data_IF_284797676934
#
_entry.id   IF_284797676934
#
_cell.length_a   1.000
_cell.length_b   1.000
_cell.length_c   1.000
_cell.angle_alpha   90.00
_cell.angle_beta   90.00
_cell.angle_gamma   90.00
#
_symmetry.space_group_name_H-M   'P 1'
#
loop_
_entity.id
_entity.type
_entity.pdbx_description
1 polymer ?
#
# COMPACT_ATOMS: atom_id res chain seq x y z
N UNK A 1 -16.56 11.41 21.80
CA UNK A 1 -18.38 10.97 21.15
C UNK A 1 -18.53 9.49 20.96
N UNK A 2 -19.10 8.90 21.25
CA UNK A 2 -19.37 7.70 20.46
C UNK A 2 -20.21 7.86 18.57
N UNK A 3 -19.34 7.13 18.00
CA UNK A 3 -19.91 7.12 16.40
C UNK A 3 -21.25 6.94 16.43
N UNK A 4 -21.55 6.12 17.34
CA UNK A 4 -23.49 5.65 17.03
C UNK A 4 -24.19 6.74 17.55
N UNK A 5 -23.81 7.84 18.26
CA UNK A 5 -24.81 8.85 19.12
C UNK A 5 -24.64 9.94 17.99
N UNK A 6 -23.36 10.04 16.66
CA UNK A 6 -23.46 10.74 16.09
C UNK A 6 -24.33 10.51 14.60
N UNK A 7 -24.31 9.02 14.44
CA UNK A 7 -25.30 9.23 13.62
C UNK A 7 -26.63 8.62 13.78
N UNK A 8 -27.14 8.69 14.80
CA UNK A 8 -28.39 9.17 15.29
C UNK A 8 -29.06 10.03 15.20
N UNK A 9 -27.82 11.23 15.57
CA UNK A 9 -27.78 12.78 15.79
C UNK A 9 -27.92 13.57 14.18
N UNK A 10 -27.62 12.75 13.13
CA UNK A 10 -27.37 13.25 11.50
C UNK A 10 -28.55 12.76 11.06
N UNK A 11 -29.65 11.08 11.55
CA UNK A 11 -30.32 10.88 11.00
C UNK A 11 -31.55 11.68 11.44
N UNK A 12 -31.87 12.63 12.66
CA UNK A 12 -32.84 13.15 13.22
C UNK A 12 -32.49 14.73 12.98
N UNK A 13 -31.23 14.92 12.37
CA UNK A 13 -31.40 16.11 11.64
C UNK A 13 -31.84 15.99 9.97
N UNK A 14 -31.71 15.12 9.12
CA UNK A 14 -32.57 15.19 8.17
C UNK A 14 -33.86 14.85 7.82
N UNK A 15 -34.46 14.21 8.97
CA UNK A 15 -35.67 13.95 8.98
C UNK A 15 -36.48 15.47 8.72
N UNK A 16 -35.09 15.97 9.95
CA UNK A 16 -35.76 17.53 10.12
C UNK A 16 -35.90 18.57 8.83
N UNK A 17 -34.61 18.12 8.10
CA UNK A 17 -34.18 19.32 7.09
C UNK A 17 -33.51 17.92 6.40
N UNK A 18 -34.37 17.20 4.98
CA UNK A 18 -34.04 16.60 3.63
C UNK A 18 -32.79 17.28 3.20
N UNK A 19 -32.89 17.99 2.98
CA UNK A 19 -32.19 19.53 1.61
C UNK A 19 -30.71 19.70 2.74
N UNK A 20 -30.51 19.18 3.88
CA UNK A 20 -28.93 19.66 4.17
C UNK A 20 -28.26 18.98 3.81
N UNK A 21 -26.90 19.79 2.88
CA UNK A 21 -26.29 19.18 2.11
C UNK A 21 -24.95 18.65 3.93
N UNK A 22 -25.03 19.71 4.47
CA UNK A 22 -23.79 19.67 5.62
C UNK A 22 -24.22 18.04 6.58
N UNK A 23 -26.09 18.23 6.60
CA UNK A 23 -25.66 17.30 7.49
C UNK A 23 -25.85 15.94 6.78
N UNK A 24 -26.07 15.60 5.10
CA UNK A 24 -25.74 14.61 4.27
C UNK A 24 -24.33 13.73 4.38
N UNK A 25 -23.78 15.15 4.15
CA UNK A 25 -22.09 14.99 4.16
C UNK A 25 -21.58 13.82 5.46
N UNK A 26 -21.98 14.88 6.84
CA UNK A 26 -21.83 14.29 8.44
C UNK A 26 -22.36 13.17 8.25
N UNK A 27 -23.45 12.64 8.08
CA UNK A 27 -24.45 11.27 8.29
C UNK A 27 -23.99 10.18 7.40
N UNK A 28 -23.21 10.60 6.21
CA UNK A 28 -22.10 9.56 5.08
C UNK A 28 -20.97 9.27 5.51
N UNK A 29 -19.99 10.52 6.54
CA UNK A 29 -19.26 9.87 7.18
C UNK A 29 -19.16 9.20 8.27
N UNK A 30 -19.87 9.78 9.29
CA UNK A 30 -20.10 8.89 10.12
C UNK A 30 -20.47 7.59 9.86
N UNK A 31 -21.20 7.13 8.98
CA UNK A 31 -21.82 5.82 8.39
C UNK A 31 -20.43 4.81 8.38
N UNK A 32 -19.85 5.44 7.35
CA UNK A 32 -18.40 5.28 7.04
C UNK A 32 -17.35 4.52 7.70
N UNK A 33 -17.82 5.68 8.93
CA UNK A 33 -16.94 5.22 10.16
C UNK A 33 -17.19 3.91 11.37
N UNK A 34 -18.48 4.12 11.40
CA UNK A 34 -19.48 2.51 11.91
C UNK A 34 -19.27 1.58 10.72
N UNK A 35 -19.29 1.76 10.07
CA UNK A 35 -18.39 0.30 8.85
C UNK A 35 -17.52 -0.02 8.59
N UNK A 36 -16.73 1.09 9.17
CA UNK A 36 -15.01 0.35 8.87
C UNK A 36 -14.69 0.36 10.60
N UNK A 37 -15.47 0.51 11.25
CA UNK A 37 -15.06 0.26 13.45
C UNK A 37 -15.82 -1.05 12.87
N UNK A 38 -17.10 -1.97 12.12
CA UNK A 38 -17.87 -3.15 12.30
C UNK A 38 -17.23 -3.86 11.55
N UNK A 39 -15.95 -3.68 10.33
CA UNK A 39 -15.18 -4.28 9.79
C UNK A 39 -13.90 -4.39 10.30
N UNK A 40 -14.19 -3.49 11.58
CA UNK A 40 -12.35 -2.83 12.18
C UNK A 40 -11.59 -4.63 13.31
N UNK A 41 -12.58 -5.56 12.71
CA UNK A 41 -12.26 -6.57 13.19
C UNK A 41 -11.41 -7.73 12.31
N UNK A 42 -10.99 -7.22 10.92
CA UNK A 42 -10.62 -8.65 10.24
C UNK A 42 -10.30 -7.36 8.29
N UNK A 43 -9.58 -6.23 8.74
CA UNK A 43 -9.23 -5.27 7.71
C UNK A 43 -7.71 -4.70 7.60
N UNK A 44 -6.96 -5.54 7.80
CA UNK A 44 -5.42 -5.22 7.31
C UNK A 44 -5.79 -4.69 5.67
N UNK A 45 -5.00 -3.53 5.41
CA UNK A 45 -4.88 -2.60 4.36
C UNK A 45 -3.97 -3.59 3.58
N UNK A 46 -3.66 -4.91 3.75
CA UNK A 46 -2.92 -5.84 2.77
C UNK A 46 -4.06 -6.95 2.64
N UNK A 47 -5.42 -7.37 3.06
CA UNK A 47 -6.13 -8.01 2.95
C UNK A 47 -7.16 -7.61 2.37
N UNK A 48 -7.20 -6.70 1.23
CA UNK A 48 -8.32 -6.94 0.18
C UNK A 48 -7.90 -8.19 -0.81
N UNK A 49 -7.17 -8.77 -0.97
CA UNK A 49 -7.48 -9.25 -2.25
C UNK A 49 -8.24 -10.73 -2.06
N UNK A 50 -8.14 -11.45 -0.84
CA UNK A 50 -8.92 -12.66 -0.84
C UNK A 50 -10.71 -12.29 -0.49
N UNK A 51 -10.73 -11.35 -0.78
CA UNK A 51 -12.41 -11.11 -0.42
C UNK A 51 -12.79 -10.56 -1.93
N UNK A 52 -11.74 -10.50 -2.41
CA UNK A 52 -12.31 -10.41 -4.39
C UNK A 52 -12.79 -11.80 -4.98
N UNK A 53 -11.38 -13.07 -4.72
CA UNK A 53 -12.32 -14.12 -4.76
C UNK A 53 -13.56 -14.68 -4.92
N UNK A 54 -13.98 -13.90 -3.75
CA UNK A 54 -15.40 -14.71 -2.90
C UNK A 54 -16.44 -13.98 -3.50
N UNK A 55 -16.21 -13.21 -4.50
CA UNK A 55 -17.05 -12.54 -5.34
C UNK A 55 -18.12 -13.82 -6.17
N UNK A 56 -19.27 -13.99 -6.04
CA UNK A 56 -20.01 -14.56 -6.97
C UNK A 56 -20.45 -14.51 -8.26
N UNK A 57 -20.34 -13.06 -8.80
CA UNK A 57 -19.34 -12.85 -10.51
C UNK A 57 -18.23 -12.84 -10.88
N UNK A 58 -17.54 -13.10 -9.95
CA UNK A 58 -16.20 -13.49 -10.00
C UNK A 58 -15.69 -14.30 -11.45
N UNK A 59 -16.99 -15.30 -12.00
CA UNK A 59 -16.39 -15.94 -13.06
C UNK A 59 -17.01 -15.48 -14.34
N UNK A 60 -18.14 -14.71 -14.43
CA UNK A 60 -18.64 -13.47 -15.57
C UNK A 60 -18.05 -13.05 -15.45
N UNK A 61 -17.46 -11.78 -14.85
CA UNK A 61 -16.28 -10.93 -15.61
C UNK A 61 -15.09 -11.32 -16.23
N UNK A 62 -14.77 -12.71 -15.82
CA UNK A 62 -13.34 -13.13 -16.38
C UNK A 62 -13.74 -13.75 -17.44
N UNK A 63 -15.04 -14.45 -17.94
CA UNK A 63 -15.51 -14.88 -18.86
C UNK A 63 -15.64 -13.90 -20.09
N UNK A 64 -16.32 -12.67 -19.21
CA UNK A 64 -16.55 -11.54 -19.97
C UNK A 64 -15.32 -10.80 -20.37
N UNK A 65 -14.10 -10.94 -20.39
CA UNK A 65 -12.49 -10.16 -20.37
C UNK A 65 -11.58 -11.39 -21.45
N UNK A 66 -11.36 -10.75 -22.88
CA UNK A 66 -10.82 -11.43 -24.02
C UNK A 66 -9.54 -12.05 -23.54
N UNK A 67 -8.99 -11.52 -22.49
CA UNK A 67 -7.36 -11.84 -21.69
C UNK A 67 -7.60 -12.70 -20.80
N UNK A 68 -8.85 -13.02 -19.97
CA UNK A 68 -8.75 -14.00 -19.12
C UNK A 68 -9.67 -15.13 -19.35
N UNK A 69 -10.77 -14.93 -20.12
CA UNK A 69 -11.81 -15.68 -20.99
C UNK A 69 -10.87 -17.33 -21.60
N UNK A 70 -9.59 -17.44 -21.56
CA UNK A 70 -9.19 -18.59 -22.24
C UNK A 70 -8.50 -18.95 -21.48
N UNK A 71 -7.91 -18.57 -20.12
CA UNK A 71 -7.55 -19.11 -18.76
C UNK A 71 -8.73 -19.60 -18.32
N UNK A 72 -10.36 -19.42 -18.78
CA UNK A 72 -10.68 -20.30 -17.96
C UNK A 72 -10.83 -21.58 -18.42
N UNK A 73 -10.18 -21.44 -19.72
CA UNK A 73 -10.81 -23.45 -20.08
C UNK A 73 -9.40 -23.96 -19.90
N UNK A 74 -8.26 -23.32 -18.97
CA UNK A 74 -7.25 -24.31 -18.49
C UNK A 74 -7.58 -24.48 -17.21
N UNK A 75 -7.43 -25.97 -16.84
CA UNK A 75 -8.22 -26.90 -15.61
C UNK A 75 -6.94 -26.98 -14.87
N UNK A 76 -6.12 -26.50 -15.31
CA UNK A 76 -4.47 -26.38 -13.75
C UNK A 76 -4.92 -24.89 -13.40
N UNK A 77 -5.51 -23.76 -13.95
CA UNK A 77 -5.61 -22.60 -13.55
C UNK A 77 -6.80 -22.46 -12.78
N UNK A 78 -8.31 -22.72 -13.53
CA UNK A 78 -9.12 -23.30 -12.26
C UNK A 78 -9.20 -24.00 -11.11
N UNK A 79 -8.47 -24.65 -11.18
CA UNK A 79 -7.66 -25.56 -9.87
C UNK A 79 -7.26 -24.49 -8.87
N UNK A 80 -6.17 -23.66 -9.29
CA UNK A 80 -5.51 -22.06 -8.55
C UNK A 80 -7.00 -21.80 -8.03
N UNK A 81 -8.29 -21.04 -8.62
CA UNK A 81 -8.80 -20.06 -8.27
C UNK A 81 -9.76 -20.76 -7.25
N UNK A 82 -10.39 -22.09 -7.48
CA UNK A 82 -10.67 -23.16 -6.41
C UNK A 82 -9.34 -22.66 -5.11
N UNK A 83 -8.68 -23.31 -5.26
CA UNK A 83 -7.65 -23.32 -4.08
C UNK A 83 -7.72 -21.49 -3.51
N UNK A 84 -7.66 -20.74 -4.47
CA UNK A 84 -7.59 -19.08 -3.55
C UNK A 84 -9.17 -18.89 -2.82
N UNK A 85 -10.38 -19.67 -3.42
CA UNK A 85 -11.40 -19.01 -3.03
C UNK A 85 -11.71 -20.30 -1.60
N UNK A 86 -11.09 -21.48 -1.56
CA UNK A 86 -11.03 -22.01 -0.52
C UNK A 86 -10.08 -21.22 0.76
N UNK A 87 -8.86 -21.05 0.49
CA UNK A 87 -7.61 -20.76 1.26
C UNK A 87 -7.46 -19.06 0.94
N UNK A 88 -8.12 -18.04 1.57
CA UNK A 88 -7.14 -16.71 0.80
C UNK A 88 -5.68 -16.25 1.56
N UNK A 89 -5.22 -17.15 2.04
CA UNK A 89 -3.65 -17.35 2.14
C UNK A 89 -2.76 -18.08 1.49
N UNK A 90 -3.34 -18.58 0.44
CA UNK A 90 -2.74 -19.20 -0.91
C UNK A 90 -2.77 -18.14 -2.32
N UNK A 91 -3.27 -16.81 -1.95
CA UNK A 91 -2.80 -15.71 -2.76
C UNK A 91 -1.20 -15.58 -3.11
N UNK A 92 -0.76 -15.36 -2.09
CA UNK A 92 0.75 -14.89 -1.77
C UNK A 92 1.51 -16.18 -2.63
N UNK A 93 0.93 -17.65 -3.51
CA UNK A 93 1.79 -18.44 -3.82
C UNK A 93 1.77 -18.19 -5.33
N UNK A 94 0.20 -18.10 -5.37
CA UNK A 94 -0.28 -17.76 -7.31
C UNK A 94 -0.02 -16.39 -7.32
N UNK A 95 0.05 -15.54 -6.86
CA UNK A 95 0.58 -13.99 -7.34
C UNK A 95 2.46 -14.13 -7.84
N UNK A 96 3.19 -15.76 -8.13
CA UNK A 96 3.52 -15.68 -8.91
C UNK A 96 3.82 -15.73 -10.10
N UNK A 97 2.66 -16.76 -10.40
CA UNK A 97 1.90 -16.94 -11.78
C UNK A 97 1.20 -15.62 -12.45
N UNK A 98 2.23 -15.41 -13.93
CA UNK A 98 1.40 -13.87 -14.33
C UNK A 98 0.00 -14.25 -15.12
N UNK A 99 0.18 -15.26 -15.45
CA UNK A 99 -1.61 -15.71 -15.80
C UNK A 99 -2.66 -15.40 -14.55
N UNK A 100 -2.47 -15.23 -13.36
CA UNK A 100 -2.95 -14.95 -12.28
C UNK A 100 -2.48 -13.77 -11.49
N UNK A 101 -1.99 -12.67 -11.88
CA UNK A 101 -1.87 -11.46 -11.56
C UNK A 101 -2.43 -10.85 -13.18
N UNK A 102 -2.82 -11.24 -14.15
CA UNK A 102 -3.83 -10.75 -15.11
C UNK A 102 -5.11 -10.67 -14.67
N UNK A 103 -5.38 -12.14 -14.22
CA UNK A 103 -6.78 -12.18 -13.75
C UNK A 103 -7.15 -11.31 -12.51
N UNK A 104 -6.27 -10.76 -11.87
CA UNK A 104 -6.23 -9.74 -10.59
C UNK A 104 -6.88 -8.56 -10.61
N UNK A 105 -5.56 -7.99 -11.99
CA UNK A 105 -5.90 -6.93 -12.66
C UNK A 105 -6.92 -6.92 -13.16
N UNK A 106 -7.65 -7.46 -14.13
CA UNK A 106 -9.01 -7.35 -14.55
C UNK A 106 -10.07 -7.18 -13.77
N UNK A 107 -9.87 -7.72 -12.25
CA UNK A 107 -10.84 -8.12 -11.31
C UNK A 107 -10.62 -6.27 -10.56
N UNK A 108 -9.39 -6.13 -9.77
CA UNK A 108 -9.41 -5.11 -9.56
C UNK A 108 -9.67 -3.34 -10.08
N UNK A 109 -9.67 -3.53 -11.56
CA UNK A 109 -10.36 -2.80 -12.83
C UNK A 109 -9.01 -1.63 -13.06
N UNK A 110 -7.40 -2.59 -12.74
CA UNK A 110 -6.35 -2.11 -13.13
C UNK A 110 -5.84 -2.59 -14.57
N UNK A 111 -6.01 -2.15 -15.27
CA UNK A 111 -5.00 -2.41 -17.02
C UNK A 111 -3.58 -2.39 -16.54
N UNK A 112 -3.02 -2.88 -16.06
CA UNK A 112 -1.72 -3.06 -16.03
C UNK A 112 -1.35 -3.86 -17.46
N UNK A 113 -1.04 -2.95 -18.40
CA UNK A 113 -0.20 -2.88 -19.39
C UNK A 113 0.71 -3.33 -19.13
N UNK A 114 1.58 -4.59 -18.85
CA UNK A 114 3.15 -5.09 -18.56
C UNK A 114 3.25 -4.83 -20.16
N UNK A 115 4.14 -4.35 -20.32
CA UNK A 115 4.74 -4.34 -21.43
C UNK A 115 4.66 -5.80 -22.40
N UNK A 116 4.00 -5.57 -23.38
CA UNK A 116 4.09 -6.35 -24.29
C UNK A 116 3.60 -6.12 -25.79
N UNK A 117 3.89 -5.69 -27.73
CA UNK A 117 3.73 -5.44 -28.23
C UNK A 117 2.24 -6.02 -28.58
N UNK A 118 1.39 -4.75 -29.08
CA UNK A 118 -0.03 -4.52 -29.64
C UNK A 118 -0.01 -5.47 -30.97
N UNK A 119 -1.01 -5.86 -31.10
CA UNK A 119 -1.59 -6.54 -32.34
C UNK A 119 -1.48 -7.59 -33.17
N UNK A 120 -1.87 -8.36 -33.62
CA UNK A 120 -3.48 -8.66 -34.34
C UNK A 120 -3.59 -10.06 -35.09
N UNK A 121 -4.64 -10.80 -34.70
CA UNK A 121 -5.17 -11.89 -35.77
C UNK A 121 -4.41 -12.97 -36.42
N UNK A 122 -4.63 -13.84 -35.90
CA UNK A 122 -4.69 -15.06 -36.56
C UNK A 122 -5.46 -15.34 -38.04
N UNK A 123 -5.42 -16.49 -38.75
CA UNK A 123 -4.58 -17.49 -39.14
C UNK A 123 -4.28 -17.73 -40.88
N UNK A 124 -3.23 -18.85 -39.89
CA UNK A 124 -2.95 -19.66 -41.42
C UNK A 124 -1.33 -20.56 -41.10
N UNK A 125 -1.42 -21.45 -41.67
CA UNK A 125 -0.70 -23.18 -41.98
C UNK A 125 0.93 -22.51 -42.60
N UNK A 126 1.92 -22.96 -42.35
CA UNK A 126 2.75 -23.91 -42.56
C UNK A 126 4.10 -24.56 -41.97
N UNK A 127 4.34 -25.58 -42.09
CA UNK A 127 5.46 -25.53 -41.35
C UNK A 127 6.94 -25.61 -42.47
N UNK A 128 8.21 -25.12 -41.25
CA UNK A 128 9.46 -25.06 -42.22
C UNK A 128 10.32 -24.80 -40.88
N UNK A 129 11.41 -26.28 -40.83
CA UNK A 129 12.13 -26.25 -40.38
C UNK A 129 13.11 -25.12 -39.66
N UNK A 130 14.03 -25.08 -38.72
CA UNK A 130 14.98 -23.98 -38.20
C UNK A 130 16.23 -23.73 -39.15
N UNK A 131 16.71 -22.65 -39.66
CA UNK A 131 17.86 -22.50 -40.14
C UNK A 131 18.43 -21.68 -38.91
N UNK A 132 19.46 -21.65 -38.52
CA UNK A 132 20.18 -20.90 -37.24
C UNK A 132 20.73 -19.73 -37.96
N UNK A 133 20.39 -18.62 -36.81
CA UNK A 133 21.25 -17.33 -37.70
C UNK A 133 21.88 -16.87 -36.25
N UNK A 134 22.65 -16.18 -36.27
CA UNK A 134 23.98 -15.84 -35.25
C UNK A 134 23.39 -14.97 -34.57
N UNK A 135 24.09 -15.73 -33.16
CA UNK A 135 24.38 -15.33 -31.73
C UNK A 135 24.63 -13.81 -32.03
N UNK A 136 23.33 -12.71 -31.70
CA UNK A 136 24.10 -11.33 -31.32
C UNK A 136 24.68 -11.75 -29.99
N UNK A 137 25.70 -11.07 -29.67
CA UNK A 137 26.24 -10.81 -28.57
C UNK A 137 25.27 -10.02 -28.05
N UNK A 138 25.12 -10.06 -26.23
CA UNK A 138 24.25 -9.73 -26.18
C UNK A 138 24.64 -8.00 -25.67
N UNK A 139 23.73 -7.39 -26.04
CA UNK A 139 23.57 -5.72 -26.13
C UNK A 139 23.73 -5.64 -24.41
N UNK A 140 24.47 -4.67 -23.77
CA UNK A 140 24.31 -4.36 -22.21
C UNK A 140 23.15 -4.26 -22.03
N UNK A 141 22.48 -4.89 -20.73
CA UNK A 141 21.55 -4.50 -19.68
C UNK A 141 21.64 -3.10 -19.51
N UNK A 142 20.53 -2.33 -19.93
CA UNK A 142 20.45 -1.01 -19.40
C UNK A 142 20.56 -1.05 -17.64
N UNK A 143 21.73 -0.43 -17.60
CA UNK A 143 22.00 -0.14 -16.07
C UNK A 143 20.42 0.14 -15.68
N UNK A 144 20.23 -0.76 -14.63
CA UNK A 144 18.91 0.26 -13.63
C UNK A 144 19.31 1.87 -13.60
N UNK A 145 18.00 2.67 -14.14
CA UNK A 145 18.13 3.74 -13.73
C UNK A 145 18.37 4.45 -12.43
N UNK A 146 19.26 5.17 -12.09
CA UNK A 146 19.46 5.63 -10.60
C UNK A 146 18.23 6.45 -9.81
N UNK A 147 17.13 6.65 -10.47
CA UNK A 147 15.69 6.50 -9.52
C UNK A 147 15.50 5.70 -8.92
N UNK A 148 15.55 4.36 -9.39
CA UNK A 148 15.11 3.09 -9.08
C UNK A 148 15.73 2.83 -7.64
N UNK A 149 17.55 2.41 -8.46
CA UNK A 149 18.08 2.53 -6.79
C UNK A 149 18.14 3.53 -5.75
N UNK A 150 18.18 4.56 -6.30
CA UNK A 150 17.51 6.01 -5.18
C UNK A 150 16.52 5.46 -4.46
N UNK A 151 15.35 5.29 -4.93
CA UNK A 151 13.68 5.00 -4.28
C UNK A 151 13.88 4.09 -3.37
N UNK A 152 14.37 2.79 -4.24
CA UNK A 152 14.96 1.64 -2.89
C UNK A 152 16.01 1.61 -1.55
N UNK A 153 16.84 2.11 -2.09
CA UNK A 153 17.96 2.80 -1.24
C UNK A 153 16.99 3.65 0.43
N UNK A 154 16.26 4.68 -0.29
CA UNK A 154 15.33 5.75 0.73
C UNK A 154 13.73 4.79 1.05
N UNK A 155 13.71 3.47 0.53
CA UNK A 155 12.58 2.95 1.20
C UNK A 155 13.17 1.92 2.15
N UNK A 156 14.56 1.20 2.11
CA UNK A 156 15.35 0.53 2.91
C UNK A 156 15.28 1.16 4.15
N UNK A 157 16.10 2.59 4.18
CA UNK A 157 16.48 3.81 5.07
C UNK A 157 15.18 3.95 5.80
N UNK A 158 14.02 3.99 5.47
CA UNK A 158 13.30 4.43 6.18
C UNK A 158 12.19 3.14 6.83
N UNK A 159 12.56 1.86 6.39
CA UNK A 159 12.16 0.64 6.81
C UNK A 159 12.95 0.88 8.25
N UNK A 160 14.55 0.64 8.04
CA UNK A 160 15.18 1.12 8.97
C UNK A 160 14.92 1.47 10.17
N UNK A 161 14.79 2.72 9.90
CA UNK A 161 14.48 4.05 10.70
C UNK A 161 13.35 3.85 11.65
N UNK A 162 12.12 3.03 11.11
CA UNK A 162 10.88 2.88 11.12
C UNK A 162 10.95 1.39 12.41
N UNK A 163 11.93 0.50 11.89
CA UNK A 163 12.04 -0.45 13.08
C UNK A 163 12.95 0.25 14.40
N UNK A 164 13.85 0.80 14.18
CA UNK A 164 14.04 1.50 15.41
C UNK A 164 12.92 2.18 16.17
N UNK A 165 12.61 2.99 15.59
CA UNK A 165 11.81 3.78 16.49
C UNK A 165 10.36 3.01 17.07
N UNK A 166 10.09 1.71 16.46
CA UNK A 166 9.59 0.78 17.24
C UNK A 166 10.02 0.55 18.15
N UNK A 167 10.95 -0.15 18.30
CA UNK A 167 12.18 -0.26 19.72
C UNK A 167 11.69 0.75 20.89
N UNK A 168 12.14 2.22 20.34
CA UNK A 168 12.01 3.61 20.83
C UNK A 168 10.95 3.37 21.78
N UNK A 169 9.72 2.91 21.02
CA UNK A 169 8.54 2.80 21.42
C UNK A 169 8.26 2.19 22.84
N UNK A 170 8.62 1.11 22.13
CA UNK A 170 8.76 0.20 23.26
C UNK A 170 9.49 0.34 24.82
N UNK A 171 10.47 0.98 24.74
CA UNK A 171 10.88 1.81 25.87
C UNK A 171 10.20 2.92 26.45
N UNK A 172 9.51 3.38 25.52
CA UNK A 172 9.00 4.99 25.84
C UNK A 172 7.80 4.51 26.81
N UNK A 173 7.08 3.24 26.33
CA UNK A 173 6.01 2.94 27.24
C UNK A 173 6.67 2.17 28.26
N UNK A 174 7.95 2.03 28.70
CA UNK A 174 8.14 1.34 29.73
C UNK A 174 8.68 2.73 30.83
N UNK A 175 8.84 4.41 30.79
CA UNK A 175 9.46 4.65 30.78
C UNK A 175 10.70 4.56 30.87
N UNK A 176 11.12 3.78 30.18
CA UNK A 176 12.63 3.70 30.06
C UNK A 176 13.32 4.71 29.04
N UNK A 177 13.35 6.27 29.62
CA UNK A 177 13.27 7.15 28.17
C UNK A 177 14.64 7.56 27.62
N UNK A 178 15.81 7.46 28.56
CA UNK A 178 17.27 7.14 27.72
C UNK A 178 17.39 6.39 26.72
N UNK A 179 16.57 5.11 27.09
CA UNK A 179 16.56 3.97 25.69
C UNK A 179 16.06 4.34 24.82
N UNK A 180 14.90 4.74 24.76
CA UNK A 180 14.10 5.55 23.51
C UNK A 180 14.75 6.35 22.99
N UNK A 181 15.19 7.32 23.55
CA UNK A 181 15.90 8.96 23.16
C UNK A 181 17.02 7.76 22.17
N UNK A 182 17.56 6.96 22.55
CA UNK A 182 19.24 6.40 21.52
C UNK A 182 18.73 5.71 20.39
N UNK A 183 17.26 5.13 20.59
CA UNK A 183 16.66 4.36 19.29
C UNK A 183 15.59 4.90 18.64
N UNK A 184 14.98 5.87 18.99
CA UNK A 184 14.61 7.44 18.45
C UNK A 184 16.27 8.05 17.36
N UNK A 185 16.86 8.27 18.11
CA UNK A 185 18.20 9.03 17.14
C UNK A 185 18.71 7.79 16.00
N UNK A 186 19.18 6.96 16.41
CA UNK A 186 19.63 5.78 15.55
C UNK A 186 18.32 5.27 13.64
N UNK A 187 17.11 5.96 14.55
CA UNK A 187 15.65 5.97 13.26
C UNK A 187 16.09 7.28 12.85
N UNK A 188 16.23 8.29 13.28
CA UNK A 188 16.71 10.04 12.44
C UNK A 188 18.33 9.54 11.98
N UNK A 189 19.08 8.59 12.40
CA UNK A 189 20.42 8.53 11.66
C UNK A 189 20.51 7.90 10.42
N UNK A 190 18.84 6.68 10.25
CA UNK A 190 18.62 5.91 9.53
C UNK A 190 17.62 6.40 8.72
N UNK A 191 16.91 7.45 8.90
CA UNK A 191 15.92 8.55 8.16
C UNK A 191 15.69 9.76 8.31
N UNK A 192 16.12 10.69 7.99
CA UNK A 192 15.89 11.77 8.05
C UNK A 192 13.81 12.17 8.26
N UNK A 193 12.82 11.41 9.17
CA UNK A 193 11.72 12.19 9.15
C UNK A 193 11.40 12.63 10.52
N UNK A 194 11.15 13.63 10.48
CA UNK A 194 10.39 14.83 11.90
C UNK A 194 9.94 13.97 12.75
N UNK A 195 9.14 12.62 12.56
CA UNK A 195 8.16 12.27 12.92
C UNK A 195 9.20 11.57 14.46
N UNK A 196 10.45 11.17 13.87
CA UNK A 196 11.97 10.72 15.28
C UNK A 196 12.04 11.66 16.08
N UNK A 197 12.31 13.01 15.80
CA UNK A 197 12.63 14.07 16.46
C UNK A 197 11.42 14.59 17.41
N UNK A 198 10.20 14.68 16.69
CA UNK A 198 9.20 14.50 17.54
C UNK A 198 8.73 13.54 18.86
N UNK A 199 9.12 12.35 18.80
CA UNK A 199 9.21 11.39 19.63
C UNK A 199 10.63 11.56 20.50
N UNK A 200 11.74 11.88 19.65
CA UNK A 200 12.86 12.17 21.10
C UNK A 200 11.97 13.45 21.50
N UNK A 201 11.46 14.89 21.33
CA UNK A 201 11.47 15.67 21.81
C UNK A 201 10.11 15.33 22.84
N UNK A 202 9.28 14.78 23.06
CA UNK A 202 8.39 13.93 24.02
C UNK A 202 8.94 12.37 24.65
N UNK A 203 9.85 12.49 24.69
CA UNK A 203 10.68 11.07 25.49
C UNK A 203 11.71 12.10 26.62
N UNK A 204 11.93 12.93 26.04
CA UNK A 204 12.96 14.27 26.97
C UNK A 204 11.74 14.60 27.89
N UNK A 205 10.66 15.29 27.22
CA UNK A 205 9.92 16.18 28.20
C UNK A 205 9.35 15.08 29.31
N UNK A 206 8.96 13.75 28.98
CA UNK A 206 8.51 13.07 30.19
C UNK A 206 9.50 12.49 30.94
N UNK A 207 10.73 12.68 30.70
CA UNK A 207 12.23 12.46 31.39
C UNK A 207 12.37 13.85 32.15
N UNK A 208 11.27 15.02 32.12
CA UNK A 208 11.81 15.97 32.51
C UNK A 208 12.79 17.15 31.83
N UNK A 209 13.63 16.76 31.44
CA UNK A 209 14.40 17.46 30.03
C UNK A 209 14.12 18.49 28.99
N UNK A 210 13.23 19.82 29.81
CA UNK A 210 12.55 20.62 29.12
C UNK A 210 13.60 21.41 27.90
N UNK A 211 14.78 21.64 28.77
CA UNK A 211 15.40 22.36 27.91
C UNK A 211 16.00 21.77 26.43
N UNK A 212 16.47 20.06 26.85
CA UNK A 212 16.44 19.40 25.28
C UNK A 212 15.24 19.25 24.42
N UNK A 213 13.99 19.24 25.36
CA UNK A 213 12.95 18.90 24.30
C UNK A 213 12.92 20.10 23.94
N UNK A 214 12.98 21.96 23.93
CA UNK A 214 13.18 22.49 23.29
C UNK A 214 13.93 22.78 22.07
N UNK A 215 15.48 22.38 22.12
CA UNK A 215 16.14 21.93 21.26
C UNK A 215 15.59 21.47 19.98
N UNK A 216 15.26 19.80 20.45
CA UNK A 216 14.73 18.48 19.50
C UNK A 216 13.82 19.63 19.14
N UNK A 217 12.67 19.58 19.36
CA UNK A 217 11.41 20.81 18.78
C UNK A 217 11.92 21.95 17.91
N UNK A 218 13.03 23.00 17.98
CA UNK A 218 13.61 24.01 17.27
C UNK A 218 14.03 23.03 16.02
N UNK A 219 14.94 22.07 16.25
CA UNK A 219 15.48 21.06 15.57
C UNK A 219 14.42 20.51 14.36
N UNK A 220 13.39 19.80 14.89
CA UNK A 220 12.48 18.88 14.15
C UNK A 220 11.72 20.57 12.86
N UNK A 221 11.62 21.46 13.39
CA UNK A 221 10.80 22.43 12.54
C UNK A 221 11.76 23.05 11.36
N UNK A 222 13.43 23.15 11.27
CA UNK A 222 14.22 23.74 10.64
C UNK A 222 14.30 22.36 10.23
N UNK A 223 14.53 21.02 10.46
CA UNK A 223 14.53 19.84 9.09
C UNK A 223 13.09 19.44 8.60
N UNK A 224 12.04 19.77 8.79
CA UNK A 224 10.71 19.65 8.78
C UNK A 224 10.84 21.26 7.27
N UNK A 225 11.02 22.12 7.56
CA UNK A 225 11.37 23.18 6.81
C UNK A 225 11.87 22.92 5.65
N UNK A 226 13.34 22.31 5.58
CA UNK A 226 14.12 21.99 4.84
C UNK A 226 13.49 20.69 3.57
N UNK A 227 13.27 19.36 4.35
CA UNK A 227 13.12 18.55 3.51
C UNK A 227 11.18 18.93 2.73
N UNK A 228 10.02 19.66 3.69
CA UNK A 228 9.25 20.66 3.20
C UNK A 228 9.44 20.98 1.72
N UNK A 229 10.77 21.90 1.75
CA UNK A 229 11.20 22.73 0.78
C UNK A 229 11.58 21.58 -0.45
N UNK A 230 12.32 21.01 -0.53
CA UNK A 230 13.22 20.06 -1.41
C UNK A 230 11.46 19.42 -1.99
N UNK A 231 11.04 18.68 -0.98
CA UNK A 231 9.50 17.98 -1.93
C UNK A 231 8.74 18.94 -2.79
N UNK A 232 8.82 19.95 -2.41
CA UNK A 232 8.00 21.29 -3.17
C UNK A 232 9.09 22.03 -4.77
N UNK A 233 10.23 21.51 -4.71
CA UNK A 233 11.74 21.97 -5.80
C UNK A 233 11.40 20.70 -6.57
N UNK A 234 11.68 19.59 -5.90
CA UNK A 234 11.74 18.44 -6.67
C UNK A 234 10.38 18.30 -7.43
N UNK A 235 8.95 18.81 -7.49
CA UNK A 235 8.09 18.71 -7.78
C UNK A 235 7.47 19.64 -9.16
N UNK A 236 8.51 19.96 -10.10
CA UNK A 236 8.58 21.01 -11.16
C UNK A 236 9.05 20.78 -12.47
#
# INVERSE_FOLDING_TARGET
>A
MNAVAAHDAYEEALNLEPGNDQAKSGFAAVKRAIDAEVKGDTADPSGGIGGIFNDPQLFQKLASNPKTSPLLADGEFMAKLQRVKENPNSVGQEIQDPRFLQVMSVLLGIDMNFGGPPESAAPEAQQEAPKPQPKKEPEPEPEPEPQDEEALAKKKAQEAGDAEKKIGNDFYKKRQFDEAIEHYNKAWEANKDVTYLNNIGAAKFEKGDYQGTIETCQEAIMEGREYRADFKVLAK
#
